data_IF_977154406987
#
_entry.id   IF_977154406987
#
_cell.length_a   1.000
_cell.length_b   1.000
_cell.length_c   1.000
_cell.angle_alpha   90.00
_cell.angle_beta   90.00
_cell.angle_gamma   90.00
#
_symmetry.space_group_name_H-M   'P 1'
#
loop_
_entity.id
_entity.type
_entity.pdbx_description
1 polymer ?
#
# COMPACT_ATOMS: atom_id res chain seq x y z
N UNK A 1 -3.91 -8.27 -50.61
CA UNK A 1 -3.23 -6.55 -50.37
C UNK A 1 -4.26 -6.03 -49.50
N UNK A 2 -5.37 -6.53 -49.45
CA UNK A 2 -6.28 -5.53 -48.52
C UNK A 2 -6.46 -5.43 -46.76
N UNK A 3 -5.58 -6.67 -46.64
CA UNK A 3 -5.64 -7.18 -45.32
C UNK A 3 -3.94 -6.42 -44.68
N UNK A 4 -3.01 -6.52 -45.77
CA UNK A 4 -1.88 -5.85 -44.98
C UNK A 4 -1.87 -4.57 -44.33
N UNK A 5 -2.47 -4.00 -45.95
CA UNK A 5 -3.04 -2.04 -45.38
C UNK A 5 -3.77 -1.69 -44.28
N UNK A 6 -4.83 -2.72 -43.94
CA UNK A 6 -5.98 -2.40 -43.41
C UNK A 6 -4.50 -2.18 -41.35
N UNK A 7 -4.02 -3.34 -41.36
CA UNK A 7 -2.65 -3.74 -40.32
C UNK A 7 -2.01 -2.54 -40.45
N UNK A 8 -1.63 -2.04 -41.32
CA UNK A 8 -0.56 -1.18 -41.39
C UNK A 8 -1.65 0.47 -40.78
N UNK A 9 -2.28 0.23 -41.61
CA UNK A 9 -2.96 2.08 -41.08
C UNK A 9 -4.03 1.80 -39.32
N UNK A 10 -3.98 0.69 -38.71
CA UNK A 10 -4.52 0.46 -37.42
C UNK A 10 -2.76 0.55 -36.56
N UNK A 11 -1.87 0.35 -36.92
CA UNK A 11 -0.71 0.03 -36.36
C UNK A 11 -0.38 1.98 -36.38
N UNK A 12 -0.43 2.69 -37.40
CA UNK A 12 0.08 3.93 -37.54
C UNK A 12 -1.15 4.68 -36.35
N UNK A 13 -1.88 4.27 -36.46
CA UNK A 13 -3.23 5.12 -35.45
C UNK A 13 -3.07 4.98 -34.28
N UNK A 14 -2.91 3.47 -33.57
CA UNK A 14 -2.22 3.50 -32.26
C UNK A 14 -0.73 4.14 -32.35
N UNK A 15 0.09 4.22 -33.13
CA UNK A 15 1.30 5.12 -32.96
C UNK A 15 0.84 6.12 -32.14
N UNK A 16 0.32 7.30 -33.01
CA UNK A 16 -0.33 8.19 -33.27
C UNK A 16 -1.27 8.83 -31.64
N UNK A 17 -2.09 7.45 -31.59
CA UNK A 17 -2.45 8.07 -29.90
C UNK A 17 -1.63 7.80 -28.70
N UNK A 18 -0.54 6.84 -29.08
CA UNK A 18 0.46 7.07 -27.92
C UNK A 18 1.65 8.26 -28.13
N UNK A 19 1.66 8.54 -28.93
CA UNK A 19 2.56 10.33 -28.87
C UNK A 19 1.76 10.91 -28.69
N UNK A 20 0.66 11.15 -29.18
CA UNK A 20 -0.43 12.20 -28.37
C UNK A 20 -0.31 12.28 -26.82
N UNK A 21 -0.81 10.81 -26.45
CA UNK A 21 -0.76 10.99 -24.68
C UNK A 21 0.72 11.47 -24.19
N UNK A 22 1.31 10.69 -24.63
CA UNK A 22 3.06 10.93 -24.24
C UNK A 22 3.20 12.34 -23.89
N UNK A 23 2.82 13.42 -25.37
CA UNK A 23 2.92 14.79 -25.43
C UNK A 23 1.74 15.32 -24.14
N UNK A 24 0.77 14.88 -24.23
CA UNK A 24 -0.10 15.41 -22.89
C UNK A 24 0.46 15.05 -21.70
N UNK A 25 1.19 14.21 -21.49
CA UNK A 25 1.62 13.85 -19.87
C UNK A 25 2.84 14.45 -20.26
N UNK A 26 3.73 15.30 -21.00
CA UNK A 26 5.45 15.74 -20.48
C UNK A 26 5.14 16.73 -19.53
N UNK A 27 3.74 17.73 -19.61
CA UNK A 27 4.34 18.73 -18.56
C UNK A 27 4.21 18.00 -17.11
N UNK A 28 3.44 17.25 -17.21
CA UNK A 28 2.93 16.10 -15.45
C UNK A 28 4.63 15.74 -15.46
N UNK A 29 5.09 15.60 -15.96
CA UNK A 29 6.62 14.38 -15.98
C UNK A 29 7.22 15.50 -15.31
N UNK A 30 7.60 16.57 -16.54
CA UNK A 30 8.67 18.04 -15.65
C UNK A 30 8.55 18.08 -14.22
N UNK A 31 6.77 18.39 -14.07
CA UNK A 31 6.25 18.93 -12.93
C UNK A 31 6.79 18.14 -11.51
N UNK A 32 6.82 16.41 -11.89
CA UNK A 32 6.43 15.36 -10.81
C UNK A 32 8.07 14.62 -10.61
N UNK A 33 9.19 15.17 -11.60
CA UNK A 33 9.86 13.95 -11.79
C UNK A 33 11.30 14.48 -10.39
N UNK A 34 11.35 13.72 -9.94
CA UNK A 34 12.31 14.00 -8.88
C UNK A 34 11.90 14.20 -7.47
N UNK A 35 10.48 14.66 -7.29
CA UNK A 35 9.54 14.90 -6.44
C UNK A 35 9.17 13.05 -5.22
N UNK A 36 9.02 13.21 -4.23
CA UNK A 36 8.63 12.58 -3.64
C UNK A 36 7.03 12.51 -3.51
N UNK A 37 6.58 10.70 -3.93
CA UNK A 37 4.98 10.74 -3.47
C UNK A 37 4.56 9.90 -2.49
N UNK A 38 4.10 10.36 -1.52
CA UNK A 38 3.90 8.99 -0.18
C UNK A 38 2.55 8.49 -0.73
N UNK A 39 2.14 7.66 -1.09
CA UNK A 39 0.89 6.55 -1.13
C UNK A 39 0.55 5.96 -0.43
N UNK A 40 -0.82 6.48 0.30
CA UNK A 40 -1.43 5.65 1.53
C UNK A 40 -2.49 4.86 0.57
N UNK A 41 -2.36 3.37 1.07
CA UNK A 41 -3.47 2.38 0.51
C UNK A 41 -3.82 1.36 1.64
N UNK A 42 -5.27 1.30 1.83
CA UNK A 42 -5.59 0.36 2.88
C UNK A 42 -5.01 -0.99 2.13
N UNK A 43 -5.81 -2.33 3.48
CA UNK A 43 -5.11 -3.87 2.64
C UNK A 43 -6.43 -4.56 2.10
N UNK A 44 -7.25 -3.35 1.28
CA UNK A 44 -8.49 -3.81 0.16
C UNK A 44 -7.98 -3.44 -0.79
N UNK A 45 -6.93 -3.47 -1.39
CA UNK A 45 -6.09 -2.99 -2.35
C UNK A 45 -4.88 -4.39 -2.66
N UNK A 46 -5.25 -4.99 -1.18
CA UNK A 46 -4.09 -6.34 -1.68
C UNK A 46 -4.99 -7.71 -1.18
N UNK A 47 -6.31 -7.64 -1.73
CA UNK A 47 -7.43 -8.47 -1.41
C UNK A 47 -7.06 -9.99 -1.86
N UNK A 48 -6.24 -9.47 -3.38
CA UNK A 48 -5.73 -11.04 -4.35
C UNK A 48 -4.77 -10.56 -4.91
N UNK A 49 -4.12 -11.34 -5.31
CA UNK A 49 -2.71 -11.38 -6.49
C UNK A 49 -2.88 -10.72 -7.09
N UNK A 50 -4.14 -10.60 -7.66
CA UNK A 50 -4.16 -9.78 -9.51
C UNK A 50 -4.54 -8.45 -8.73
N UNK A 51 -5.16 -8.15 -7.80
CA UNK A 51 -5.26 -6.59 -7.35
C UNK A 51 -3.95 -5.71 -6.90
N UNK A 52 -3.48 -6.70 -6.24
CA UNK A 52 -2.33 -6.03 -5.47
C UNK A 52 -1.08 -6.22 -6.62
N UNK A 53 -1.16 -6.59 -7.61
CA UNK A 53 -0.36 -6.83 -8.76
C UNK A 53 -0.61 -5.59 -9.92
N UNK A 54 -2.05 -5.34 -9.96
CA UNK A 54 -2.50 -4.29 -10.83
C UNK A 54 -1.96 -2.99 -9.60
N UNK A 55 -2.30 -2.64 -8.62
CA UNK A 55 -2.04 -1.72 -8.29
C UNK A 55 -0.07 -1.47 -8.15
N UNK A 56 0.79 -2.79 -7.89
CA UNK A 56 2.29 -2.35 -8.03
C UNK A 56 2.52 -1.37 -9.35
N UNK A 57 2.01 -2.48 -10.56
CA UNK A 57 2.17 -1.98 -11.72
C UNK A 57 2.00 -0.51 -12.17
N UNK A 58 0.49 0.11 -11.61
CA UNK A 58 0.43 1.33 -11.33
C UNK A 58 1.90 2.41 -10.49
N UNK A 59 2.33 1.92 -9.86
CA UNK A 59 3.09 2.52 -8.77
C UNK A 59 4.52 2.44 -9.76
N UNK A 60 4.92 1.33 -10.21
CA UNK A 60 5.54 1.12 -11.29
C UNK A 60 5.55 2.20 -12.33
N UNK A 61 4.81 2.43 -12.82
CA UNK A 61 4.65 3.96 -13.90
C UNK A 61 4.94 4.86 -13.59
N UNK A 62 4.55 5.70 -11.78
CA UNK A 62 5.29 6.56 -11.62
C UNK A 62 6.99 6.28 -11.20
N UNK A 63 7.23 5.44 -11.11
CA UNK A 63 8.93 5.43 -10.33
C UNK A 63 9.68 5.75 -11.73
N UNK A 64 8.98 5.24 -13.22
CA UNK A 64 9.97 4.94 -14.26
C UNK A 64 10.03 6.51 -14.84
N UNK A 65 8.84 7.55 -14.52
CA UNK A 65 8.54 8.23 -14.89
C UNK A 65 9.90 9.27 -14.04
N UNK A 66 10.24 9.01 -12.95
CA UNK A 66 11.39 9.62 -12.25
C UNK A 66 10.93 10.14 -10.74
N UNK A 67 9.80 9.75 -10.31
CA UNK A 67 8.84 9.74 -9.05
C UNK A 67 9.55 8.79 -8.09
N UNK A 68 10.01 9.82 -6.95
CA UNK A 68 10.27 8.76 -5.50
C UNK A 68 8.80 8.47 -4.63
N UNK A 69 8.37 7.04 -4.84
CA UNK A 69 7.57 6.63 -3.91
C UNK A 69 7.75 6.02 -2.56
N UNK A 70 7.39 6.53 -2.05
CA UNK A 70 6.92 6.17 -0.57
C UNK A 70 5.58 5.57 -0.38
N UNK A 71 5.50 4.23 -0.27
CA UNK A 71 3.75 3.40 -0.16
C UNK A 71 3.61 3.05 1.19
N UNK A 72 2.81 3.55 1.80
CA UNK A 72 2.18 3.11 3.45
C UNK A 72 0.92 2.70 2.58
N UNK A 73 1.10 0.63 3.74
CA UNK A 73 0.15 0.59 3.50
C UNK A 73 -0.64 -0.12 4.47
N UNK A 74 -2.00 -1.04 4.46
CA UNK A 74 -2.53 -0.97 5.56
C UNK A 74 -2.87 -2.80 5.24
N UNK A 75 -3.28 -3.41 6.31
CA UNK A 75 -3.54 -4.52 6.21
C UNK A 75 -4.72 -5.34 6.57
N UNK A 76 -5.90 -4.62 6.81
CA UNK A 76 -6.91 -5.17 7.84
C UNK A 76 -7.41 -6.33 7.60
N UNK A 77 -7.76 -6.73 6.50
CA UNK A 77 -9.06 -7.74 5.98
C UNK A 77 -7.85 -8.73 5.95
N UNK A 78 -6.27 -8.81 5.90
CA UNK A 78 -5.53 -9.79 5.94
C UNK A 78 -5.10 -10.36 7.44
N UNK A 79 -5.11 -9.35 8.15
CA UNK A 79 -5.04 -9.26 9.74
C UNK A 79 -6.30 -10.29 10.24
N UNK A 80 -7.54 -9.90 9.80
CA UNK A 80 -8.66 -10.67 10.32
C UNK A 80 -9.01 -11.76 9.67
N UNK A 81 -8.33 -11.90 8.57
CA UNK A 81 -8.56 -13.54 8.21
C UNK A 81 -7.08 -14.64 8.89
N UNK A 82 -5.88 -14.01 8.97
CA UNK A 82 -4.90 -13.91 9.70
C UNK A 82 -5.15 -14.40 11.06
N UNK A 83 -5.90 -13.28 12.04
CA UNK A 83 -6.15 -13.71 13.80
C UNK A 83 -7.29 -14.72 13.63
N UNK A 84 -8.10 -15.24 12.49
CA UNK A 84 -8.95 -15.99 12.50
C UNK A 84 -8.47 -17.69 12.25
N UNK A 85 -7.15 -17.63 11.40
CA UNK A 85 -6.75 -18.60 11.39
C UNK A 85 -6.15 -19.10 12.74
N UNK A 86 -5.66 -18.28 13.01
CA UNK A 86 -4.85 -18.41 14.50
C UNK A 86 -5.41 -18.49 15.91
N UNK A 87 -6.91 -18.29 15.40
CA UNK A 87 -7.35 -18.74 16.76
C UNK A 87 -7.61 -17.13 17.27
N UNK A 88 -7.10 -16.78 17.63
CA UNK A 88 -6.73 -15.06 17.70
C UNK A 88 -7.92 -14.55 18.32
N UNK A 89 -8.39 -14.09 19.19
CA UNK A 89 -9.68 -13.67 19.57
C UNK A 89 -9.58 -12.06 19.10
N UNK A 90 -10.33 -10.92 18.41
CA UNK A 90 -10.26 -9.24 17.96
C UNK A 90 -11.48 -9.29 18.96
N UNK A 91 -11.31 -8.09 19.55
CA UNK A 91 -12.48 -7.59 19.69
C UNK A 91 -12.13 -5.92 19.25
N UNK A 92 -13.24 -5.33 18.78
CA UNK A 92 -13.45 -4.11 18.04
C UNK A 92 -14.49 -3.05 18.96
N UNK A 93 -14.16 -2.14 19.19
CA UNK A 93 -14.60 -1.23 19.87
C UNK A 93 -14.81 0.18 18.93
N UNK A 94 -16.23 0.99 18.93
CA UNK A 94 -16.25 2.03 17.44
C UNK A 94 -15.08 1.79 16.38
N UNK A 95 -15.03 0.69 15.48
CA UNK A 95 -14.00 0.66 14.67
C UNK A 95 -12.75 0.77 14.63
N UNK A 96 -12.45 0.29 15.90
CA UNK A 96 -10.65 0.40 16.28
C UNK A 96 -10.70 -0.74 17.02
N UNK A 97 -9.62 -1.78 16.61
CA UNK A 97 -9.09 -3.16 17.13
C UNK A 97 -8.63 -2.79 18.47
N UNK A 98 -9.04 -3.44 19.84
CA UNK A 98 -8.46 -3.43 21.35
C UNK A 98 -7.03 -4.71 20.60
N UNK A 99 -5.99 -4.09 20.89
CA UNK A 99 -4.68 -4.97 20.59
C UNK A 99 -3.70 -5.74 21.94
N UNK A 100 -4.33 -6.84 22.02
CA UNK A 100 -3.67 -7.32 23.27
C UNK A 100 -2.15 -7.85 22.28
N UNK A 101 -1.29 -8.60 22.96
CA UNK A 101 -0.19 -9.22 22.63
C UNK A 101 -0.13 -10.50 21.92
N UNK A 102 -1.17 -11.32 21.45
CA UNK A 102 -1.53 -12.40 20.44
C UNK A 102 -1.57 -11.36 19.21
N UNK A 103 -2.16 -10.42 19.61
CA UNK A 103 -3.35 -9.74 18.60
C UNK A 103 -1.95 -8.62 17.99
N UNK A 104 -0.78 -8.09 18.59
CA UNK A 104 0.11 -7.43 18.39
C UNK A 104 1.50 -8.28 17.16
N UNK A 105 1.50 -9.55 18.06
CA UNK A 105 2.28 -10.47 17.17
C UNK A 105 1.98 -10.75 16.01
N UNK A 106 0.56 -10.88 15.70
CA UNK A 106 -0.61 -11.32 14.51
C UNK A 106 -0.34 -9.99 13.57
N UNK A 107 -0.29 -8.72 14.24
CA UNK A 107 -0.34 -7.74 13.16
C UNK A 107 0.93 -7.61 12.85
N UNK A 108 1.85 -7.82 13.38
CA UNK A 108 3.55 -7.46 12.97
C UNK A 108 3.86 -8.71 12.34
N UNK A 109 3.71 -9.65 12.12
CA UNK A 109 3.66 -11.38 11.14
C UNK A 109 2.62 -10.68 9.78
N UNK A 110 1.94 -10.41 9.89
CA UNK A 110 0.99 -9.73 8.86
C UNK A 110 1.26 -8.53 7.92
N UNK A 111 1.53 -7.62 8.71
CA UNK A 111 1.91 -6.35 8.18
C UNK A 111 3.56 -6.29 7.71
N UNK A 112 4.51 -6.62 8.57
CA UNK A 112 5.84 -6.45 8.25
C UNK A 112 6.18 -7.68 7.16
N UNK A 113 5.64 -8.55 7.89
CA UNK A 113 6.09 -9.69 7.37
C UNK A 113 5.29 -10.42 5.98
N UNK A 114 3.86 -10.53 5.91
CA UNK A 114 3.41 -11.37 4.87
C UNK A 114 3.06 -10.03 3.67
N UNK A 115 2.71 -8.95 3.79
CA UNK A 115 2.39 -7.76 2.65
C UNK A 115 3.32 -7.56 2.57
N UNK A 116 4.27 -6.88 3.44
CA UNK A 116 5.76 -6.08 2.89
C UNK A 116 6.38 -6.77 2.39
N UNK A 117 6.60 -7.97 2.25
CA UNK A 117 7.05 -9.01 0.99
C UNK A 117 6.70 -9.34 0.33
N UNK A 118 5.50 -9.58 -0.29
CA UNK A 118 5.03 -9.60 -1.09
C UNK A 118 4.81 -8.45 -1.72
N UNK A 119 4.76 -7.22 -1.26
CA UNK A 119 5.02 -5.96 -2.31
C UNK A 119 6.33 -5.53 -2.39
N UNK A 120 7.05 -6.40 -1.93
CA UNK A 120 8.67 -6.02 -1.74
C UNK A 120 8.98 -6.74 -3.33
N UNK A 121 8.49 -8.31 -3.02
CA UNK A 121 8.90 -9.08 -3.95
C UNK A 121 8.41 -9.20 -5.44
N UNK A 122 7.06 -8.12 -5.44
CA UNK A 122 6.88 -7.53 -6.44
C UNK A 122 6.90 -6.61 -7.32
N UNK A 123 7.59 -5.73 -6.68
CA UNK A 123 8.18 -4.65 -6.83
C UNK A 123 9.24 -4.90 -7.44
N UNK A 124 9.84 -5.80 -7.54
CA UNK A 124 11.45 -6.42 -8.30
C UNK A 124 10.97 -7.51 -9.16
N UNK A 125 9.59 -8.18 -9.11
CA UNK A 125 9.12 -8.69 -10.71
C UNK A 125 9.12 -7.76 -11.82
N UNK A 126 8.85 -6.61 -11.07
CA UNK A 126 8.64 -4.96 -12.25
C UNK A 126 9.99 -4.21 -12.45
N UNK A 127 11.14 -4.84 -11.99
CA UNK A 127 12.37 -4.09 -12.09
C UNK A 127 12.51 -2.91 -11.26
N UNK A 128 11.80 -2.79 -10.16
CA UNK A 128 12.18 -1.84 -9.12
C UNK A 128 12.66 -2.35 -7.42
N UNK A 129 13.96 -1.46 -7.04
CA UNK A 129 14.33 -2.13 -6.35
C UNK A 129 14.04 -1.06 -5.01
N UNK A 130 12.48 -2.04 -4.39
CA UNK A 130 12.48 -1.34 -3.37
C UNK A 130 13.08 -2.11 -1.69
N UNK A 131 12.74 -1.33 -0.86
CA UNK A 131 12.87 -1.87 0.88
C UNK A 131 11.96 -1.82 1.36
N UNK A 132 11.24 -2.81 1.83
CA UNK A 132 10.09 -2.37 2.84
C UNK A 132 10.66 -2.31 3.99
N UNK A 133 10.27 -1.21 4.89
CA UNK A 133 10.26 -1.01 6.46
C UNK A 133 9.37 -0.47 7.43
N UNK A 134 9.14 -0.98 8.50
CA UNK A 134 8.27 -0.90 9.25
C UNK A 134 8.70 0.42 10.23
N UNK A 135 7.87 0.67 11.17
CA UNK A 135 7.96 1.78 12.09
C UNK A 135 9.02 2.10 12.90
N UNK A 136 9.50 0.43 13.42
CA UNK A 136 10.12 0.34 14.74
C UNK A 136 11.46 0.52 13.40
N UNK A 137 11.63 0.39 12.70
CA UNK A 137 13.41 0.16 11.79
C UNK A 137 13.99 1.13 12.05
N UNK A 138 15.30 1.88 12.57
CA UNK A 138 15.96 2.94 13.01
C UNK A 138 15.12 3.86 13.92
N UNK A 139 14.12 3.37 14.59
CA UNK A 139 13.12 4.06 15.25
C UNK A 139 12.69 5.57 14.68
N UNK A 140 12.38 4.99 13.72
CA UNK A 140 11.41 6.12 12.44
C UNK A 140 9.94 6.77 12.83
N UNK A 141 9.33 5.63 13.53
CA UNK A 141 8.09 6.40 14.11
C UNK A 141 8.38 6.37 15.93
N UNK A 142 8.76 7.20 16.76
CA UNK A 142 8.56 7.43 17.82
C UNK A 142 7.03 7.46 18.68
N UNK A 143 6.16 6.77 19.49
CA UNK A 143 4.86 6.62 19.41
C UNK A 143 5.53 5.82 21.24
N UNK A 144 4.16 6.46 22.37
CA UNK A 144 3.61 6.03 23.48
C UNK A 144 2.47 5.20 23.25
N UNK A 145 2.29 4.86 24.18
CA UNK A 145 1.07 4.22 24.55
C UNK A 145 -0.28 5.21 24.59
N UNK A 146 -1.31 4.40 23.85
CA UNK A 146 -2.49 5.53 24.18
C UNK A 146 -3.16 5.58 25.92
N UNK A 147 -3.09 6.23 26.11
CA UNK A 147 -4.16 6.23 27.51
C UNK A 147 -5.63 5.66 27.43
N UNK A 148 -5.97 5.18 27.87
CA UNK A 148 -7.84 4.68 28.52
C UNK A 148 -8.53 5.78 27.57
N UNK A 149 -9.32 5.81 26.62
CA UNK A 149 -10.18 6.89 26.28
C UNK A 149 -11.99 6.46 26.68
N UNK A 150 -12.41 7.56 27.41
CA UNK A 150 -13.94 7.93 27.65
C UNK A 150 -14.54 7.84 26.72
N UNK A 151 -15.87 7.33 26.36
CA UNK A 151 -16.72 7.23 25.02
C UNK A 151 -17.52 7.96 25.46
N UNK A 152 -18.59 8.55 24.48
CA UNK A 152 -19.69 9.25 24.68
C UNK A 152 -21.01 8.77 25.39
N UNK A 153 -20.45 7.67 25.42
CA UNK A 153 -21.12 6.59 26.40
C UNK A 153 -21.16 6.42 28.19
N UNK A 154 -19.80 7.07 28.66
CA UNK A 154 -19.20 7.09 29.53
C UNK A 154 -18.60 5.88 30.03
N UNK A 155 -18.04 4.48 28.99
CA UNK A 155 -17.71 3.93 28.55
C UNK A 155 -16.36 4.05 28.88
N UNK A 156 -15.05 3.36 29.64
CA UNK A 156 -13.53 3.85 29.79
C UNK A 156 -12.95 2.40 28.85
N UNK A 157 -12.53 2.89 27.99
CA UNK A 157 -12.17 1.67 27.06
C UNK A 157 -10.43 1.72 27.07
N UNK A 158 -9.82 0.79 27.29
CA UNK A 158 -8.41 0.43 26.73
C UNK A 158 -8.52 0.11 25.64
N UNK A 159 -7.43 0.71 24.69
CA UNK A 159 -7.34 -0.15 23.19
C UNK A 159 -6.15 -1.18 23.09
N UNK A 160 -5.51 -1.39 24.56
CA UNK A 160 -4.28 -2.39 24.78
C UNK A 160 -3.03 -1.21 24.14
N UNK A 161 -2.53 -2.36 23.55
CA UNK A 161 -1.05 -1.86 22.57
C UNK A 161 -0.78 -1.39 21.33
N UNK A 162 -1.80 0.16 21.30
CA UNK A 162 -2.06 1.18 20.71
C UNK A 162 -1.26 2.25 20.73
N UNK A 163 -0.40 2.76 19.83
CA UNK A 163 0.68 3.76 20.14
C UNK A 163 -0.06 5.21 19.64
N UNK A 164 0.30 6.42 20.42
CA UNK A 164 -0.17 7.77 19.84
C UNK A 164 0.97 8.17 19.52
N UNK A 165 1.51 8.61 17.57
CA UNK A 165 2.77 8.94 17.23
C UNK A 165 3.29 10.39 18.24
N UNK A 166 4.73 10.68 18.60
CA UNK A 166 5.03 11.38 19.16
C UNK A 166 5.23 12.66 17.75
N UNK A 167 4.98 13.77 17.72
CA UNK A 167 5.11 14.65 16.29
C UNK A 167 6.09 14.99 16.21
#
# INVERSE_FOLDING_TARGET
IAQGELTMIGHKVEQAVTVRALRGATPYIHMYKGKVFVIKTGGGAFRDAGTMRAFVEQVTILHHLGIRVVLVHGGGPQLDEMTAKLGVQTRTVQGRRVTDAAAIDATSMVLNGLINTQLVALCRSFGISAIGIGGIDGGLVQAHRRAPVTLASGEVVDYGLVGDIDG
#
